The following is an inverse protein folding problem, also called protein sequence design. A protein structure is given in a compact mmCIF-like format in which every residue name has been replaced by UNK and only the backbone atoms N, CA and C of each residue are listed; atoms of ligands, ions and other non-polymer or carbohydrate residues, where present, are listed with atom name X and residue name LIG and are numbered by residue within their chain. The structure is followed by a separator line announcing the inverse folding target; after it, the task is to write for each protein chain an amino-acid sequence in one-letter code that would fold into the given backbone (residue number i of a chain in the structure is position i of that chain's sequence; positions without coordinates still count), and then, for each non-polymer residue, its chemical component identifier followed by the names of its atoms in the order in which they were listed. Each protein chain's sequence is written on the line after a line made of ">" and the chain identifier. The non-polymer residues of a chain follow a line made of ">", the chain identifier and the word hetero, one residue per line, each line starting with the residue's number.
data_IF_618997762586
#
_entry.id   IF_618997762586
#
_cell.length_a   1.000
_cell.length_b   1.000
_cell.length_c   1.000
_cell.angle_alpha   90.00
_cell.angle_beta   90.00
_cell.angle_gamma   90.00
#
_symmetry.space_group_name_H-M   'P 1'
#
loop_
_entity.id
_entity.type
_entity.pdbx_description
1 polymer ?
#
# COMPACT_ATOMS: atom_id res chain seq x y z
N UNK A 1 14.30 9.86 -4.97
CA UNK A 1 14.91 9.72 -3.56
C UNK A 1 14.05 9.77 -2.62
N UNK A 2 13.07 8.79 -1.74
CA UNK A 2 11.99 9.49 -0.64
C UNK A 2 13.23 9.28 0.44
N UNK A 3 13.44 10.81 0.92
CA UNK A 3 13.94 11.03 2.09
C UNK A 3 12.95 10.90 3.34
N UNK A 4 12.62 10.20 3.56
CA UNK A 4 12.13 9.70 5.19
C UNK A 4 12.46 10.56 6.16
N UNK A 5 11.64 11.40 7.05
CA UNK A 5 12.25 12.09 7.80
C UNK A 5 12.30 11.11 9.23
N UNK A 6 13.47 10.33 9.30
CA UNK A 6 13.45 9.41 10.36
C UNK A 6 13.21 10.24 11.88
N UNK A 7 13.53 11.67 11.97
CA UNK A 7 13.04 12.37 12.74
C UNK A 7 11.82 12.26 13.23
N UNK A 8 10.52 12.20 12.47
CA UNK A 8 9.27 12.44 12.92
C UNK A 8 8.65 10.97 13.57
N UNK A 9 9.55 9.41 13.15
CA UNK A 9 9.42 8.50 13.44
C UNK A 9 10.02 8.15 15.09
N UNK A 10 10.73 9.16 15.35
CA UNK A 10 11.72 9.30 16.85
C UNK A 10 10.93 9.99 17.59
N UNK A 11 10.15 10.87 17.52
CA UNK A 11 9.20 11.71 18.08
C UNK A 11 7.63 11.21 18.69
N UNK A 12 7.21 10.36 17.84
CA UNK A 12 6.03 9.68 18.08
C UNK A 12 6.11 8.91 19.28
N UNK A 13 5.92 8.92 20.51
CA UNK A 13 5.76 7.99 21.89
C UNK A 13 4.61 7.20 21.67
N UNK A 14 5.20 6.32 20.80
CA UNK A 14 4.10 5.09 20.29
C UNK A 14 3.05 4.47 21.29
N UNK A 15 2.39 4.64 20.60
CA UNK A 15 0.87 4.08 21.71
C UNK A 15 0.54 2.83 21.50
N UNK A 16 1.30 2.23 20.99
CA UNK A 16 0.57 0.55 20.22
C UNK A 16 1.85 -0.01 19.76
N UNK A 17 1.38 -1.48 20.71
CA UNK A 17 3.03 -2.00 20.43
C UNK A 17 2.67 -3.27 19.54
N UNK A 18 3.97 -3.71 18.62
CA UNK A 18 3.81 -4.61 17.67
C UNK A 18 4.94 -5.58 18.27
N UNK A 19 4.50 -6.83 18.95
CA UNK A 19 6.12 -7.49 19.14
C UNK A 19 6.42 -8.55 17.45
N UNK A 20 7.90 -8.32 17.40
CA UNK A 20 8.31 -9.50 16.44
C UNK A 20 9.23 -10.30 16.78
N UNK A 21 8.84 -11.53 16.64
CA UNK A 21 9.56 -12.86 16.57
C UNK A 21 10.58 -12.66 15.49
N UNK A 22 11.86 -12.98 15.45
CA UNK A 22 12.71 -13.26 14.32
C UNK A 22 13.83 -14.43 14.58
N UNK A 23 14.16 -14.86 13.41
CA UNK A 23 15.61 -15.88 13.59
C UNK A 23 16.75 -15.19 13.49
N UNK A 24 18.10 -15.68 13.74
CA UNK A 24 19.39 -15.60 14.06
C UNK A 24 19.73 -14.58 12.83
N UNK A 25 19.45 -14.88 11.67
CA UNK A 25 20.18 -14.49 10.72
C UNK A 25 19.73 -13.22 10.05
N UNK A 26 17.93 -12.75 10.21
CA UNK A 26 17.69 -11.64 10.46
C UNK A 26 17.80 -10.75 11.61
N UNK A 27 18.15 -11.48 12.58
CA UNK A 27 18.64 -10.48 14.06
C UNK A 27 20.20 -9.71 13.60
N UNK A 28 21.36 -10.66 12.53
CA UNK A 28 22.22 -10.22 12.55
C UNK A 28 22.05 -9.02 11.19
N UNK A 29 21.32 -9.24 10.79
CA UNK A 29 20.64 -8.20 9.25
C UNK A 29 20.61 -6.77 10.01
N UNK A 30 19.63 -6.88 11.45
CA UNK A 30 19.15 -5.59 11.89
C UNK A 30 20.69 -5.23 12.52
N UNK A 31 21.33 -5.68 12.84
CA UNK A 31 22.39 -4.92 14.29
C UNK A 31 23.35 -4.61 13.05
N UNK A 32 23.72 -5.13 12.25
CA UNK A 32 24.62 -4.56 11.11
C UNK A 32 24.07 -3.54 10.43
N UNK A 33 22.75 -3.33 9.88
CA UNK A 33 22.08 -2.27 9.40
C UNK A 33 21.95 -1.02 10.52
N UNK A 34 21.47 -1.20 11.72
CA UNK A 34 21.77 -0.30 13.06
C UNK A 34 23.17 0.38 13.18
N UNK A 35 23.50 -0.82 13.36
CA UNK A 35 25.29 -0.09 13.34
C UNK A 35 25.82 0.55 12.24
N UNK A 36 25.68 0.39 10.88
CA UNK A 36 25.90 0.94 9.69
C UNK A 36 25.47 2.42 9.94
N UNK A 37 24.28 2.26 10.47
CA UNK A 37 23.35 3.80 10.38
C UNK A 37 23.35 5.12 11.25
N UNK A 38 24.07 4.18 12.58
CA UNK A 38 24.20 4.62 13.78
C UNK A 38 23.12 5.12 14.45
N UNK A 39 21.90 4.31 14.66
CA UNK A 39 20.51 4.53 14.44
C UNK A 39 20.35 3.67 15.77
N UNK A 40 18.94 3.24 16.52
CA UNK A 40 18.68 2.38 17.78
C UNK A 40 17.76 1.70 16.65
N UNK A 41 18.00 0.07 17.23
CA UNK A 41 17.33 -0.77 17.03
C UNK A 41 15.84 -0.81 16.40
N UNK A 42 15.10 0.13 17.35
CA UNK A 42 13.37 0.64 17.29
C UNK A 42 13.37 1.34 16.14
N UNK A 43 14.11 2.03 16.33
CA UNK A 43 13.83 3.30 15.09
C UNK A 43 13.99 3.20 13.75
N UNK A 44 14.92 2.13 13.78
CA UNK A 44 15.20 1.39 12.08
C UNK A 44 14.48 0.67 11.74
N UNK A 45 13.76 -0.49 12.74
CA UNK A 45 12.33 -1.37 12.72
C UNK A 45 11.07 -0.55 12.25
N UNK A 46 10.99 0.66 13.00
CA UNK A 46 9.65 1.69 13.05
C UNK A 46 9.52 2.12 11.75
N UNK A 47 11.09 2.38 11.39
CA UNK A 47 11.58 3.08 9.46
C UNK A 47 11.13 2.15 9.22
N UNK A 48 11.33 1.06 8.48
CA UNK A 48 11.76 0.08 7.92
C UNK A 48 10.56 -0.41 7.01
N UNK A 49 9.70 -0.45 8.46
CA UNK A 49 8.21 -0.87 8.57
C UNK A 49 6.84 0.05 7.93
N UNK A 50 7.30 1.40 8.36
CA UNK A 50 6.61 2.58 8.05
C UNK A 50 6.92 2.84 6.44
N UNK A 51 8.07 2.48 5.87
CA UNK A 51 8.73 2.60 4.11
C UNK A 51 8.04 1.08 3.81
N UNK A 52 7.93 0.06 4.17
CA UNK A 52 7.31 -0.90 3.46
C UNK A 52 5.72 -1.15 3.38
N UNK A 53 5.19 -0.86 4.34
CA UNK A 53 3.90 -0.23 4.63
C UNK A 53 3.31 0.35 3.82
N UNK A 54 3.84 1.84 3.37
CA UNK A 54 3.58 2.75 2.40
C UNK A 54 3.82 2.51 0.93
N UNK A 55 5.24 1.57 0.45
CA UNK A 55 5.16 1.03 -0.55
C UNK A 55 4.65 -0.01 -1.13
N UNK A 56 3.32 -0.71 -0.36
CA UNK A 56 2.31 -1.73 -0.59
C UNK A 56 1.31 -1.38 -0.36
N UNK A 57 0.73 -0.42 -0.26
CA UNK A 57 -0.11 0.67 -0.23
C UNK A 57 -0.41 1.49 -1.28
N UNK A 58 0.75 2.32 -1.98
CA UNK A 58 1.04 2.89 -2.72
C UNK A 58 0.87 1.36 -4.12
N UNK A 59 1.69 0.98 -4.28
CA UNK A 59 1.67 -0.21 -5.30
C UNK A 59 0.35 -0.90 -5.70
N UNK A 60 -0.70 -1.27 -4.65
CA UNK A 60 -1.95 -1.59 -4.58
C UNK A 60 -2.91 -0.43 -4.99
N UNK A 61 -2.65 0.66 -4.55
CA UNK A 61 -3.66 2.10 -5.35
C UNK A 61 -3.36 1.88 -6.83
N UNK A 62 -2.34 2.00 -7.07
CA UNK A 62 -1.82 2.39 -8.78
C UNK A 62 -1.94 1.49 -9.80
N UNK A 63 -2.57 1.53 -10.57
CA UNK A 63 -1.92 0.55 -11.74
C UNK A 63 -0.93 0.82 -13.26
N UNK A 64 -0.26 0.43 -13.21
CA UNK A 64 1.06 1.04 -14.18
C UNK A 64 0.30 0.44 -15.03
N UNK A 65 -0.27 1.19 -16.52
CA UNK A 65 -0.41 0.98 -17.80
C UNK A 65 0.27 0.58 -18.76
N UNK A 66 0.90 -0.30 -19.57
CA UNK A 66 1.25 -0.10 -21.04
C UNK A 66 1.03 1.11 -21.36
N UNK A 67 1.82 1.70 -22.37
CA UNK A 67 1.89 2.55 -23.37
C UNK A 67 0.37 2.06 -24.28
N UNK A 68 0.33 1.09 -24.69
CA UNK A 68 -0.94 0.67 -25.49
C UNK A 68 -2.09 0.57 -24.75
N UNK A 69 -2.07 0.07 -23.67
CA UNK A 69 -3.72 -0.20 -22.96
C UNK A 69 -3.56 1.24 -21.83
N UNK A 70 -2.80 2.59 -22.04
CA UNK A 70 -2.89 3.42 -21.86
C UNK A 70 -4.11 4.66 -23.00
N UNK A 71 -3.29 4.26 -24.26
CA UNK A 71 -4.07 4.75 -25.27
C UNK A 71 -5.26 4.18 -25.49
N UNK A 72 -5.38 2.90 -25.33
CA UNK A 72 -6.72 2.56 -25.27
C UNK A 72 -7.40 3.15 -24.02
N UNK A 73 -7.34 2.91 -23.18
CA UNK A 73 -8.27 3.49 -21.66
C UNK A 73 -8.64 5.16 -21.70
N UNK A 74 -7.65 5.77 -22.35
CA UNK A 74 -7.93 7.33 -22.99
C UNK A 74 -8.99 6.98 -24.13
N UNK A 75 -9.00 6.60 -25.16
CA UNK A 75 -9.60 6.53 -26.09
C UNK A 75 -11.20 6.22 -25.38
N UNK A 76 -11.17 5.02 -24.76
CA UNK A 76 -12.12 4.49 -23.84
C UNK A 76 -13.34 5.44 -23.20
N UNK A 77 -12.53 6.86 -22.49
CA UNK A 77 -13.08 7.48 -21.85
C UNK A 77 -13.68 8.84 -22.78
N UNK A 78 -13.20 9.00 -23.66
CA UNK A 78 -14.28 10.16 -24.58
C UNK A 78 -15.07 9.26 -25.10
N UNK A 79 -15.61 7.83 -25.21
CA UNK A 79 -16.82 7.50 -26.07
C UNK A 79 -17.83 7.41 -24.65
N UNK A 80 -19.09 7.44 -25.02
CA UNK A 80 -20.29 7.11 -24.36
C UNK A 80 -20.46 5.59 -24.45
N UNK A 81 -20.29 4.69 -23.07
CA UNK A 81 -19.85 3.52 -22.85
C UNK A 81 -21.46 2.74 -23.32
N UNK A 82 -21.24 1.72 -24.15
CA UNK A 82 -22.88 0.76 -24.39
C UNK A 82 -22.42 0.19 -23.16
N UNK A 83 -23.42 0.30 -22.09
CA UNK A 83 -23.56 -0.73 -21.00
C UNK A 83 -24.66 -1.58 -22.00
N UNK A 84 -24.06 -3.01 -21.61
CA UNK A 84 -24.21 -4.34 -22.24
C UNK A 84 -25.57 -4.97 -21.13
N UNK A 85 -26.80 -5.61 -21.88
CA UNK A 85 -27.79 -6.42 -21.33
C UNK A 85 -27.43 -7.12 -20.24
N UNK A 86 -25.82 -7.85 -19.65
CA UNK A 86 -25.05 -8.32 -18.82
C UNK A 86 -25.24 -7.66 -17.48
N UNK A 87 -24.23 -6.15 -17.92
CA UNK A 87 -23.80 -5.34 -16.54
C UNK A 87 -25.18 -4.94 -16.31
N UNK A 88 -26.48 -4.27 -17.10
CA UNK A 88 -27.35 -4.41 -16.86
C UNK A 88 -28.67 -5.17 -15.34
N UNK A 89 -28.52 -5.81 -15.84
CA UNK A 89 -29.19 -6.93 -15.18
C UNK A 89 -28.54 -7.55 -14.05
N UNK A 90 -26.77 -7.68 -14.08
CA UNK A 90 -26.15 -7.54 -12.71
C UNK A 90 -26.33 -6.31 -11.73
N UNK A 91 -26.40 -5.05 -12.40
CA UNK A 91 -26.63 -3.77 -11.54
C UNK A 91 -27.90 -4.14 -11.20
N UNK A 92 -29.16 -4.11 -11.52
CA UNK A 92 -30.44 -4.77 -11.13
C UNK A 92 -30.40 -5.79 -9.53
N UNK A 93 -29.75 -7.22 -10.27
CA UNK A 93 -29.32 -8.28 -9.20
C UNK A 93 -28.78 -7.59 -8.05
N UNK A 94 -27.94 -6.46 -8.17
CA UNK A 94 -26.60 -6.01 -6.66
C UNK A 94 -27.88 -5.47 -6.16
N UNK A 95 -28.63 -4.18 -6.84
CA UNK A 95 -29.30 -2.90 -6.19
C UNK A 95 -30.40 -3.61 -5.37
N UNK A 96 -30.95 -5.39 -5.70
CA UNK A 96 -32.13 -5.61 -5.42
C UNK A 96 -31.42 -6.36 -3.87
N UNK A 97 -29.93 -6.62 -3.84
CA UNK A 97 -29.72 -7.57 -2.78
C UNK A 97 -29.10 -6.66 -1.50
N UNK A 98 -28.69 -5.15 -1.97
CA UNK A 98 -27.94 -4.14 -1.03
C UNK A 98 -29.07 -3.18 -0.68
N UNK A 99 -30.73 -3.56 -0.85
CA UNK A 99 -31.72 -2.79 -0.68
C UNK A 99 -31.89 -3.34 1.58
N UNK A 100 -30.99 -4.52 2.04
CA UNK A 100 -31.11 -4.98 3.61
C UNK A 100 -29.91 -4.76 4.19
N UNK A 101 -28.55 -3.67 3.04
CA UNK A 101 -27.45 -2.98 4.06
C UNK A 101 -27.77 -1.82 4.54
N UNK A 102 -27.82 -2.02 5.87
CA UNK A 102 -28.24 -0.95 6.68
C UNK A 102 -26.68 -0.41 7.35
#
# INVERSE_FOLDING_TARGET
>A
MLDIDLSDLSQDKGARTTQLRHGDRLADLIDRAVAALGIEKSTFLRAAIAKEAQRILEESSHHVMSAEDAARFEAALDRKPTVTSKAKAAAKAYRARVVHAD
#
